data_IF_035776057788
#
_entry.id   IF_035776057788
#
_cell.length_a   1.000
_cell.length_b   1.000
_cell.length_c   1.000
_cell.angle_alpha   90.00
_cell.angle_beta   90.00
_cell.angle_gamma   90.00
#
_symmetry.space_group_name_H-M   'P 1'
#
loop_
_entity.id
_entity.type
_entity.pdbx_description
1 polymer ?
#
# COMPACT_ATOMS: atom_id res chain seq x y z
N UNK A 1 -17.83 -20.76 5.43
CA UNK A 1 -17.09 -20.39 4.65
C UNK A 1 -16.26 -18.33 5.64
N UNK A 2 -15.51 -19.07 6.09
CA UNK A 2 -15.34 -17.49 6.64
C UNK A 2 -15.25 -16.23 5.86
N UNK A 3 -15.94 -15.65 5.71
CA UNK A 3 -15.66 -14.46 5.33
C UNK A 3 -14.20 -13.58 5.87
N UNK A 4 -13.11 -13.82 4.90
CA UNK A 4 -12.13 -13.01 5.64
C UNK A 4 -12.30 -11.41 5.58
N UNK A 5 -12.64 -10.62 6.66
CA UNK A 5 -12.85 -9.97 6.92
C UNK A 5 -11.42 -8.84 5.68
N UNK A 6 -11.49 -8.55 4.87
CA UNK A 6 -10.81 -7.80 3.71
C UNK A 6 -10.58 -6.84 4.17
N UNK A 7 -9.05 -6.77 5.18
CA UNK A 7 -9.02 -5.26 5.47
C UNK A 7 -8.43 -4.52 4.26
N UNK A 8 -9.45 -3.41 4.44
CA UNK A 8 -9.07 -2.69 3.25
C UNK A 8 -8.93 -1.05 3.84
N UNK A 9 -8.09 -0.18 2.88
CA UNK A 9 -7.84 1.60 3.62
C UNK A 9 -8.03 1.98 2.17
N UNK A 10 -8.76 3.35 2.21
CA UNK A 10 -8.38 4.46 1.40
C UNK A 10 -7.49 5.63 1.43
N UNK A 11 -7.15 5.88 0.73
CA UNK A 11 -6.01 6.97 1.54
C UNK A 11 -5.86 7.91 -0.17
N UNK A 12 -6.02 9.48 -0.20
CA UNK A 12 -5.42 10.29 -0.73
C UNK A 12 -4.37 11.13 -0.45
N UNK A 13 -3.65 11.57 -1.77
CA UNK A 13 -2.31 12.26 -1.75
C UNK A 13 -2.66 13.46 -2.15
N UNK A 14 -2.29 14.72 -1.03
CA UNK A 14 -2.07 15.98 -1.62
C UNK A 14 -1.61 16.67 -2.53
N UNK A 15 -0.56 15.37 -3.26
CA UNK A 15 0.38 15.59 -4.40
C UNK A 15 0.43 14.17 -4.65
N UNK A 16 0.71 14.36 -6.05
CA UNK A 16 0.50 12.85 -6.60
C UNK A 16 1.89 11.97 -6.46
N UNK A 17 1.80 10.75 -5.86
CA UNK A 17 2.83 9.69 -4.83
C UNK A 17 2.56 9.03 -6.68
N UNK A 18 4.31 8.80 -6.59
CA UNK A 18 5.16 8.00 -7.19
C UNK A 18 5.44 6.65 -6.39
N UNK A 19 4.57 5.72 -6.71
CA UNK A 19 4.46 4.16 -5.50
C UNK A 19 5.59 3.21 -5.92
N UNK A 20 5.84 3.51 -7.23
CA UNK A 20 6.96 2.70 -7.74
C UNK A 20 8.78 2.96 -7.12
N UNK A 21 8.70 4.49 -7.28
CA UNK A 21 10.36 5.02 -7.23
C UNK A 21 10.23 5.30 -5.56
N UNK A 22 9.06 5.22 -4.39
CA UNK A 22 8.84 5.35 -3.39
C UNK A 22 9.01 3.48 -3.09
N UNK A 23 8.73 3.05 -3.40
CA UNK A 23 8.65 1.24 -3.01
C UNK A 23 10.33 1.04 -3.74
N UNK A 24 10.71 1.07 -4.19
CA UNK A 24 12.36 1.00 -5.04
C UNK A 24 13.13 1.59 -4.00
N UNK A 25 13.02 2.59 -4.02
CA UNK A 25 13.96 3.73 -3.16
C UNK A 25 14.06 2.93 -1.22
N UNK A 26 12.37 2.34 -0.69
CA UNK A 26 12.55 1.02 0.30
C UNK A 26 13.10 -0.21 0.18
N UNK A 27 13.84 -0.54 -0.91
CA UNK A 27 13.74 -1.89 -1.08
C UNK A 27 12.63 -2.87 -0.88
N UNK A 28 11.45 -2.65 -1.04
CA UNK A 28 10.83 -3.20 -0.80
C UNK A 28 10.19 -3.85 -2.26
N UNK A 29 9.85 -5.26 -1.98
CA UNK A 29 9.72 -5.95 -3.16
C UNK A 29 7.96 -5.61 -3.88
N UNK A 30 7.98 -5.52 -4.60
CA UNK A 30 6.57 -5.51 -5.65
C UNK A 30 6.56 -6.24 -7.33
N UNK A 31 5.00 -6.29 -7.14
CA UNK A 31 4.76 -6.49 -8.71
C UNK A 31 3.82 -6.11 -9.30
N UNK A 32 4.52 -4.83 -10.55
CA UNK A 32 3.30 -4.14 -11.17
C UNK A 32 2.20 -4.49 -11.82
N UNK A 33 1.17 -4.94 -12.04
CA UNK A 33 0.05 -5.93 -12.25
C UNK A 33 -0.40 -4.90 -13.19
N UNK A 34 -0.51 -4.07 -13.26
CA UNK A 34 -1.10 -3.12 -14.64
C UNK A 34 -0.54 -1.67 -13.88
N UNK A 35 -1.19 -0.48 -14.98
CA UNK A 35 -0.65 0.65 -14.55
C UNK A 35 -1.32 1.69 -13.64
N UNK A 36 -2.61 0.72 -12.97
CA UNK A 36 -3.47 1.51 -11.75
C UNK A 36 -3.27 -0.02 -10.38
N UNK A 37 -2.34 -0.68 -10.45
CA UNK A 37 -2.54 -1.82 -9.71
C UNK A 37 -0.78 -2.76 -9.34
N UNK A 38 -0.48 -2.24 -8.34
CA UNK A 38 0.33 -3.11 -7.47
C UNK A 38 0.82 -4.06 -6.63
N UNK A 39 1.35 -5.08 -6.36
CA UNK A 39 1.63 -5.82 -5.05
C UNK A 39 2.42 -5.69 -4.59
N UNK A 40 2.44 -5.49 -3.01
CA UNK A 40 3.40 -5.64 -2.35
C UNK A 40 3.69 -6.67 -1.16
N UNK A 41 5.37 -6.89 -1.34
CA UNK A 41 5.54 -7.98 -0.48
C UNK A 41 6.10 -7.33 0.70
N UNK A 42 5.54 -7.25 1.54
CA UNK A 42 6.04 -6.39 3.10
C UNK A 42 5.98 -7.21 4.41
N UNK A 43 7.15 -8.07 4.94
CA UNK A 43 6.95 -8.70 6.16
C UNK A 43 6.19 -9.46 6.02
N UNK A 44 6.30 -9.98 4.99
CA UNK A 44 6.03 -11.71 4.38
C UNK A 44 4.93 -11.95 4.56
N UNK A 45 4.12 -10.92 4.52
CA UNK A 45 2.72 -10.56 3.97
C UNK A 45 2.61 -9.77 2.31
N UNK A 46 1.58 -10.15 2.01
CA UNK A 46 1.18 -9.73 0.47
C UNK A 46 -0.11 -8.70 0.82
N UNK A 47 0.31 -6.98 0.38
CA UNK A 47 -0.89 -6.18 0.02
C UNK A 47 -0.82 -6.27 -1.57
N UNK A 48 -2.39 -5.58 -1.55
CA UNK A 48 -2.34 -4.84 -3.16
C UNK A 48 -3.09 -3.35 -2.80
N UNK A 49 -2.22 -3.02 -3.65
CA UNK A 49 -2.58 -1.49 -3.93
C UNK A 49 -3.21 -1.19 -5.19
N UNK A 50 -4.63 -0.74 -5.25
CA UNK A 50 -4.98 -0.01 -6.36
C UNK A 50 -5.41 1.45 -6.39
N UNK A 51 -4.61 1.51 -7.62
CA UNK A 51 -4.55 2.93 -7.50
C UNK A 51 -6.56 4.13 -8.50
N UNK A 52 -7.22 4.54 -7.53
CA UNK A 52 -8.61 5.01 -8.06
C UNK A 52 -8.53 6.15 -8.97
N UNK A 53 -7.10 7.49 -8.46
CA UNK A 53 -7.09 8.27 -9.49
C UNK A 53 -6.07 8.38 -9.37
N UNK A 54 -5.29 8.88 -11.04
CA UNK A 54 -3.91 9.06 -11.37
C UNK A 54 -3.26 7.49 -11.74
N UNK A 55 -2.57 7.03 -12.25
CA UNK A 55 -1.48 5.61 -12.33
C UNK A 55 -0.61 5.71 -10.96
N UNK A 56 0.27 4.45 -11.25
CA UNK A 56 1.19 3.86 -10.01
C UNK A 56 2.59 4.75 -9.92
N UNK A 57 2.58 6.27 -10.84
CA UNK A 57 3.83 6.90 -10.54
C UNK A 57 3.00 7.99 -10.29
N UNK A 58 2.20 8.40 -10.64
CA UNK A 58 1.41 9.46 -10.39
C UNK A 58 -0.19 9.39 -9.53
N UNK A 59 0.08 8.51 -8.46
CA UNK A 59 -1.08 8.29 -7.68
C UNK A 59 -1.83 9.64 -6.51
N UNK A 60 -3.20 9.57 -6.75
CA UNK A 60 -3.77 10.86 -6.53
C UNK A 60 -4.52 10.00 -4.91
N UNK A 61 -5.27 9.19 -5.44
CA UNK A 61 -6.10 8.47 -4.42
C UNK A 61 -5.76 6.74 -5.04
N UNK A 62 -5.90 5.77 -3.61
CA UNK A 62 -5.36 4.83 -3.29
C UNK A 62 -6.09 3.87 -2.38
N UNK A 63 -6.49 2.64 -2.87
CA UNK A 63 -6.92 1.44 -1.56
C UNK A 63 -5.71 0.51 -1.46
N UNK A 64 -5.53 0.07 -0.53
CA UNK A 64 -4.71 -0.65 0.14
C UNK A 64 -5.73 -2.02 1.09
N UNK A 65 -5.11 -2.67 0.16
CA UNK A 65 -6.11 -3.88 0.91
C UNK A 65 -4.78 -5.13 1.28
N UNK A 66 -4.55 -6.19 2.21
CA UNK A 66 -4.26 -6.76 2.35
C UNK A 66 -4.65 -8.09 2.11
N UNK A 67 -4.16 -9.39 1.22
CA UNK A 67 -4.71 -10.15 0.54
C UNK A 67 -3.97 -11.35 1.23
N UNK A 68 -2.69 -11.24 1.88
CA UNK A 68 -2.54 -12.49 2.81
C UNK A 68 -1.48 -12.05 4.39
N UNK A 69 -1.74 -12.36 5.28
CA UNK A 69 -1.06 -11.50 6.39
C UNK A 69 -0.35 -12.85 7.11
N UNK A 70 0.62 -12.66 6.82
CA UNK A 70 1.61 -13.50 7.80
C UNK A 70 2.22 -12.97 9.27
N UNK A 71 1.46 -13.45 10.37
CA UNK A 71 1.69 -12.90 11.76
C UNK A 71 3.30 -13.01 12.20
N UNK A 72 3.80 -14.30 11.35
CA UNK A 72 5.18 -13.72 11.54
C UNK A 72 6.06 -13.32 11.43
N UNK A 73 5.85 -12.16 10.52
CA UNK A 73 6.74 -10.77 10.16
C UNK A 73 6.64 -10.20 10.91
N UNK A 74 6.04 -10.24 12.38
CA UNK A 74 6.79 -9.09 13.23
C UNK A 74 5.54 -8.28 13.69
N UNK A 75 4.73 -7.81 12.58
CA UNK A 75 3.11 -6.75 12.41
C UNK A 75 1.80 -7.82 12.70
N UNK A 76 1.43 -7.79 13.74
CA UNK A 76 1.03 -8.54 14.30
C UNK A 76 -1.08 -8.78 13.57
N UNK A 77 -1.31 -7.24 13.43
CA UNK A 77 -2.46 -6.54 12.74
C UNK A 77 -2.45 -6.06 11.22
N UNK A 78 -3.66 -6.74 10.26
CA UNK A 78 -3.38 -6.19 8.78
C UNK A 78 -3.42 -5.11 8.74
N UNK A 79 -4.31 -4.04 9.77
CA UNK A 79 -4.03 -2.83 9.58
C UNK A 79 -3.26 -1.83 9.98
N UNK A 80 -1.89 -2.30 10.87
CA UNK A 80 -0.79 -2.20 11.52
C UNK A 80 -0.19 -2.21 10.16
N UNK A 81 -0.09 -2.99 9.58
CA UNK A 81 0.66 -3.48 8.44
C UNK A 81 0.21 -2.09 7.30
N UNK A 82 -1.07 -2.16 7.18
CA UNK A 82 -1.33 -1.00 6.04
C UNK A 82 -0.72 0.17 6.32
N UNK A 83 -1.24 0.39 7.83
CA UNK A 83 -0.51 1.81 7.86
C UNK A 83 1.31 2.03 8.34
N UNK A 84 1.88 1.04 8.18
CA UNK A 84 3.40 1.19 7.76
C UNK A 84 3.73 1.20 6.48
N UNK A 85 3.12 0.56 6.01
CA UNK A 85 3.96 0.75 4.58
C UNK A 85 3.49 2.28 4.17
N UNK A 86 2.47 2.14 4.33
CA UNK A 86 2.05 3.81 3.60
C UNK A 86 2.46 5.00 4.35
N UNK A 87 2.97 5.20 5.54
CA UNK A 87 3.81 5.74 6.55
C UNK A 87 5.13 5.90 5.81
N UNK A 88 5.90 4.74 5.28
CA UNK A 88 7.08 4.36 5.06
C UNK A 88 7.21 5.24 3.49
N UNK A 89 6.14 5.04 2.37
CA UNK A 89 5.68 5.46 1.08
C UNK A 89 5.78 6.99 0.83
N UNK A 90 4.95 7.43 2.24
CA UNK A 90 4.85 9.25 2.30
C UNK A 90 5.99 9.56 2.66
N UNK A 91 6.87 9.02 3.89
CA UNK A 91 8.23 9.61 4.54
C UNK A 91 8.90 9.73 3.18
N UNK A 92 8.94 8.53 2.04
CA UNK A 92 10.41 8.27 0.98
C UNK A 92 9.69 9.00 -0.37
N UNK A 93 8.29 9.44 -0.45
CA UNK A 93 7.78 10.25 -1.82
C UNK A 93 7.88 11.90 -1.21
N UNK A 94 8.06 12.14 0.12
CA UNK A 94 7.32 13.42 0.53
C UNK A 94 6.50 13.85 0.18
N UNK A 95 5.19 12.56 0.68
CA UNK A 95 3.69 12.81 -0.33
C UNK A 95 3.57 13.55 0.93
N UNK A 96 1.61 13.71 0.80
CA UNK A 96 0.98 13.93 2.20
C UNK A 96 -0.24 12.68 2.18
N UNK A 97 -0.06 11.48 2.39
CA UNK A 97 -1.17 10.84 2.20
C UNK A 97 -1.97 10.42 3.55
N UNK A 98 -3.03 10.92 3.48
CA UNK A 98 -4.53 11.22 4.38
C UNK A 98 -4.85 9.80 4.53
N UNK A 99 -5.42 9.29 5.09
CA UNK A 99 -6.32 8.35 5.23
C UNK A 99 -7.96 8.82 5.00
N UNK A 100 -8.79 8.32 4.20
CA UNK A 100 -9.95 9.16 3.93
C UNK A 100 -10.96 8.11 4.95
N UNK A 101 -11.65 9.21 5.59
CA UNK A 101 -12.08 8.57 6.59
C UNK A 101 -13.89 7.82 6.49
#
# INVERSE_FOLDING_TARGET
MADSEQTEKQYHAASSVDLLSALSALDIEFLTVSDQRVLIIYARSILNVDVNTGDIQSADALEVTVLDHDPSGGINHPHGLITRVIDQIDETAGSDLSPVS
#
